data_IF_178112837941
#
_entry.id   IF_178112837941
#
_cell.length_a   1.000
_cell.length_b   1.000
_cell.length_c   1.000
_cell.angle_alpha   90.00
_cell.angle_beta   90.00
_cell.angle_gamma   90.00
#
_symmetry.space_group_name_H-M   'P 1'
#
loop_
_entity.id
_entity.type
_entity.pdbx_description
1 polymer ?
#
# COMPACT_ATOMS: atom_id res chain seq x y z
N UNK A 1 -1.68 13.47 -17.24
CA UNK A 1 -0.59 13.26 -17.02
C UNK A 1 -0.54 12.03 -16.07
N UNK A 2 0.57 11.08 -16.13
CA UNK A 2 0.24 9.87 -15.81
C UNK A 2 1.44 9.98 -14.58
N UNK A 3 0.89 9.43 -13.31
CA UNK A 3 1.41 9.28 -12.15
C UNK A 3 1.91 8.22 -11.93
N UNK A 4 3.29 7.87 -11.36
CA UNK A 4 4.13 6.60 -10.93
C UNK A 4 4.21 6.78 -9.50
N UNK A 5 2.99 5.93 -9.19
CA UNK A 5 3.26 5.56 -7.40
C UNK A 5 3.84 4.49 -6.98
N UNK A 6 4.56 4.52 -6.49
CA UNK A 6 5.04 3.49 -5.19
C UNK A 6 4.45 3.22 -4.09
N UNK A 7 3.99 2.31 -3.84
CA UNK A 7 3.70 1.28 -2.57
C UNK A 7 5.10 0.77 -2.23
N UNK A 8 5.48 1.22 -0.31
CA UNK A 8 6.30 0.21 -0.35
C UNK A 8 6.86 0.46 1.33
N UNK A 9 6.50 -0.90 1.83
CA UNK A 9 7.09 -1.01 2.89
C UNK A 9 8.62 -1.41 3.13
N UNK A 10 9.13 -0.26 4.10
CA UNK A 10 10.72 -0.50 4.15
C UNK A 10 11.44 -1.42 5.61
N UNK A 11 10.41 -1.72 5.96
CA UNK A 11 10.56 -2.26 7.42
C UNK A 11 11.06 -1.91 8.40
N UNK A 12 10.57 -1.75 9.73
CA UNK A 12 11.76 -1.36 10.67
C UNK A 12 12.28 -0.01 10.54
N UNK A 13 11.77 0.89 9.89
CA UNK A 13 11.90 2.65 9.16
C UNK A 13 13.01 2.31 8.46
N UNK A 14 13.24 1.39 8.20
CA UNK A 14 14.32 0.85 6.63
C UNK A 14 15.96 1.87 7.36
N UNK A 15 16.03 1.75 8.67
CA UNK A 15 17.25 2.54 9.42
C UNK A 15 18.66 1.51 9.00
N UNK A 16 19.48 2.00 8.91
CA UNK A 16 20.87 1.49 8.08
C UNK A 16 20.85 0.36 6.34
N UNK A 17 19.54 0.68 6.06
CA UNK A 17 19.34 0.26 4.34
C UNK A 17 18.96 1.53 3.70
N UNK A 18 19.13 2.87 4.04
CA UNK A 18 18.77 4.11 3.40
C UNK A 18 18.94 4.12 1.77
N UNK A 19 20.62 3.77 2.01
CA UNK A 19 21.35 3.41 0.11
C UNK A 19 20.88 2.61 -0.74
N UNK A 20 20.43 1.24 0.12
CA UNK A 20 19.61 -0.14 -0.59
C UNK A 20 18.35 0.54 -1.19
N UNK A 21 17.21 1.21 -0.41
CA UNK A 21 16.16 1.51 -0.34
C UNK A 21 15.97 2.86 -1.32
N UNK A 22 16.79 3.55 -1.59
CA UNK A 22 17.00 4.54 -2.47
C UNK A 22 17.24 4.04 -3.80
N UNK A 23 17.87 3.08 -3.69
CA UNK A 23 18.67 2.52 -5.12
C UNK A 23 17.25 1.86 -5.27
N UNK A 24 16.47 1.30 -4.94
CA UNK A 24 15.13 0.33 -5.22
C UNK A 24 14.30 1.22 -5.83
N UNK A 25 14.11 2.56 -5.17
CA UNK A 25 13.62 3.91 -5.65
C UNK A 25 13.84 4.08 -7.06
N UNK A 26 14.82 4.57 -7.03
CA UNK A 26 15.93 5.42 -8.25
C UNK A 26 15.37 4.09 -9.00
N UNK A 27 15.50 3.70 -9.13
CA UNK A 27 15.83 2.05 -10.36
C UNK A 27 14.25 1.92 -10.50
N UNK A 28 13.35 2.44 -9.63
CA UNK A 28 11.92 2.33 -10.19
C UNK A 28 11.32 3.13 -10.76
N UNK A 29 11.89 4.78 -10.79
CA UNK A 29 11.73 6.06 -10.90
C UNK A 29 10.44 6.65 -11.05
N UNK A 30 9.97 6.47 -9.56
CA UNK A 30 8.33 6.93 -9.08
C UNK A 30 8.24 8.62 -9.13
N UNK A 31 6.61 8.94 -9.56
CA UNK A 31 6.80 10.54 -9.19
C UNK A 31 6.65 10.52 -7.26
N UNK A 32 5.61 9.33 -6.86
CA UNK A 32 5.57 9.54 -5.95
C UNK A 32 6.10 8.32 -4.75
N UNK A 33 6.09 8.30 -3.47
CA UNK A 33 5.92 7.20 -2.95
C UNK A 33 5.66 6.95 -1.20
N UNK A 34 4.57 6.08 -1.31
CA UNK A 34 3.81 5.87 0.07
C UNK A 34 4.62 4.80 0.61
N UNK A 35 5.13 5.08 2.20
CA UNK A 35 6.11 4.16 2.74
C UNK A 35 4.96 3.65 3.97
N UNK A 36 5.35 2.47 4.30
CA UNK A 36 4.96 1.64 5.44
C UNK A 36 6.37 1.12 6.17
N UNK A 37 5.39 1.09 7.26
CA UNK A 37 6.28 1.08 8.18
C UNK A 37 8.07 2.40 9.17
N UNK A 38 7.64 3.34 8.19
CA UNK A 38 8.19 4.61 8.19
C UNK A 38 8.34 5.57 9.34
N UNK A 39 8.60 4.94 10.35
CA UNK A 39 8.62 5.60 11.62
C UNK A 39 9.51 6.17 12.25
N UNK A 40 11.09 6.27 11.89
CA UNK A 40 12.04 7.15 11.77
C UNK A 40 11.95 8.39 10.34
N UNK A 41 11.40 9.37 11.09
CA UNK A 41 11.58 10.90 9.73
C UNK A 41 13.00 10.64 9.31
N UNK A 42 14.29 11.04 10.21
CA UNK A 42 15.19 10.96 9.52
C UNK A 42 15.78 10.09 8.55
N UNK A 43 15.16 9.22 8.36
CA UNK A 43 15.09 8.18 7.21
C UNK A 43 14.49 8.56 5.91
N UNK A 44 13.68 9.20 5.81
CA UNK A 44 12.56 9.79 4.86
C UNK A 44 13.10 10.53 4.43
N UNK A 45 13.49 11.50 5.47
CA UNK A 45 14.22 12.89 4.68
C UNK A 45 15.58 12.10 3.99
N UNK A 46 16.02 11.73 4.71
CA UNK A 46 17.66 11.07 3.79
C UNK A 46 17.01 10.17 2.26
N UNK A 47 16.37 9.60 2.24
CA UNK A 47 15.74 9.16 0.93
C UNK A 47 15.20 10.11 0.04
N UNK A 48 14.37 11.00 0.50
CA UNK A 48 13.74 12.44 -0.02
C UNK A 48 15.15 13.08 -1.35
N UNK A 49 16.51 13.40 0.13
CA UNK A 49 17.33 13.79 -0.86
C UNK A 49 18.02 12.67 -1.75
N UNK A 50 18.27 11.47 -1.17
CA UNK A 50 19.09 10.34 -2.06
C UNK A 50 18.31 10.30 -3.39
N UNK A 51 16.81 10.53 -3.39
CA UNK A 51 16.67 9.96 -4.72
C UNK A 51 15.24 11.28 -5.42
N UNK A 52 15.74 12.48 -5.10
CA UNK A 52 15.25 13.82 -5.92
C UNK A 52 13.67 14.06 -5.50
N UNK A 53 13.73 13.57 -4.87
CA UNK A 53 11.97 13.04 -4.68
C UNK A 53 11.58 14.88 -3.14
N UNK A 54 11.68 15.75 -3.92
CA UNK A 54 11.72 16.87 -2.16
C UNK A 54 10.72 17.23 -1.32
N UNK A 55 9.52 16.89 -1.85
CA UNK A 55 8.72 17.06 -1.05
C UNK A 55 8.15 15.64 -0.16
N UNK A 56 7.90 15.85 0.83
CA UNK A 56 8.02 14.82 2.05
C UNK A 56 6.84 15.14 3.46
N UNK A 57 6.68 14.09 3.94
CA UNK A 57 6.14 14.39 4.96
C UNK A 57 5.85 12.90 6.10
N UNK A 58 6.62 13.11 7.67
CA UNK A 58 6.75 11.77 8.30
C UNK A 58 6.62 12.18 9.79
N UNK A 59 6.12 11.13 10.76
CA UNK A 59 5.97 11.56 11.84
C UNK A 59 6.55 10.48 12.59
N UNK A 60 7.30 10.67 13.89
CA UNK A 60 7.55 9.60 14.98
C UNK A 60 6.41 8.63 15.21
N UNK A 61 6.62 7.45 15.09
CA UNK A 61 5.38 6.83 15.74
C UNK A 61 4.51 6.41 15.16
N UNK A 62 4.38 7.26 13.79
CA UNK A 62 3.36 6.41 12.66
C UNK A 62 4.23 5.73 11.52
N UNK A 63 3.31 4.77 11.23
CA UNK A 63 3.90 4.02 10.48
C UNK A 63 4.19 4.31 8.64
N UNK A 64 3.30 5.45 8.28
CA UNK A 64 2.83 5.88 7.31
C UNK A 64 3.37 7.29 6.58
N UNK A 65 4.82 7.18 5.62
CA UNK A 65 5.38 8.73 4.92
C UNK A 65 5.16 8.84 3.59
N UNK A 66 5.05 10.01 2.85
CA UNK A 66 5.54 9.57 1.39
C UNK A 66 6.42 10.71 1.02
N UNK A 67 7.19 10.66 0.04
CA UNK A 67 8.18 11.55 -0.76
C UNK A 67 7.58 11.96 -1.89
N UNK A 68 8.24 12.92 -2.75
CA UNK A 68 7.23 12.99 -3.72
C UNK A 68 8.44 14.19 -4.89
N UNK A 69 7.85 14.42 -6.17
CA UNK A 69 8.02 15.22 -6.84
C UNK A 69 6.75 16.08 -7.54
N UNK A 70 5.77 15.44 -7.65
CA UNK A 70 4.28 16.02 -7.56
C UNK A 70 4.08 16.62 -6.60
N UNK A 71 3.81 18.21 -6.61
CA UNK A 71 3.00 18.82 -5.79
C UNK A 71 1.58 18.36 -4.94
N UNK A 72 1.90 18.82 -3.88
CA UNK A 72 0.74 18.20 -2.20
C UNK A 72 -0.15 19.19 -2.80
N UNK A 73 -1.06 19.63 -2.43
CA UNK A 73 -1.83 20.46 -1.95
C UNK A 73 -2.57 20.12 -0.40
N UNK A 74 -2.95 19.32 -0.07
CA UNK A 74 -2.72 18.65 1.12
C UNK A 74 -2.49 17.62 1.53
N UNK A 75 -2.24 17.06 3.24
CA UNK A 75 -1.92 15.96 4.03
C UNK A 75 -2.60 15.89 5.15
N UNK A 76 -2.78 15.03 5.89
CA UNK A 76 -3.36 14.42 7.19
C UNK A 76 -2.83 12.75 7.34
N UNK A 77 -2.24 12.79 9.06
CA UNK A 77 -2.99 11.70 9.45
C UNK A 77 -3.81 11.28 10.20
N UNK A 78 -4.69 10.40 9.83
CA UNK A 78 -5.55 10.22 10.31
C UNK A 78 -5.55 8.98 11.39
N UNK A 79 -6.08 9.79 13.20
CA UNK A 79 -6.36 8.79 13.77
C UNK A 79 -7.59 8.15 14.45
N UNK A 80 -8.23 6.95 13.75
CA UNK A 80 -9.81 6.38 13.84
C UNK A 80 -9.91 6.05 15.10
N UNK A 81 -9.69 6.90 16.12
CA UNK A 81 -9.79 6.12 17.91
C UNK A 81 -9.06 5.25 18.60
N UNK A 82 -9.60 4.61 19.51
CA UNK A 82 -8.48 4.76 20.40
C UNK A 82 -7.85 2.88 20.23
N UNK A 83 -8.12 1.95 18.81
CA UNK A 83 -8.48 0.75 18.69
C UNK A 83 -7.88 0.67 17.29
N UNK A 84 -7.85 1.72 16.57
CA UNK A 84 -7.19 1.79 15.24
C UNK A 84 -5.75 2.11 14.49
N UNK A 85 -5.12 2.01 13.34
CA UNK A 85 -4.28 2.27 12.78
C UNK A 85 -4.30 3.82 12.36
N UNK A 86 -3.36 4.55 12.38
CA UNK A 86 -3.49 5.60 11.51
C UNK A 86 -2.87 5.23 9.88
N UNK A 87 -3.92 6.32 9.38
CA UNK A 87 -3.81 6.09 7.87
C UNK A 87 -3.23 7.40 7.34
N UNK A 88 -2.68 7.57 6.12
CA UNK A 88 -1.96 8.97 6.07
C UNK A 88 -3.25 9.38 4.30
N UNK A 89 -3.85 10.40 4.43
CA UNK A 89 -4.47 11.33 3.46
C UNK A 89 -3.54 11.53 2.67
N UNK A 90 -2.97 12.09 1.51
CA UNK A 90 -2.46 12.84 0.31
C UNK A 90 -2.94 13.11 -0.89
N UNK A 91 -3.70 14.55 -0.94
CA UNK A 91 -4.27 15.03 -1.85
C UNK A 91 -3.06 16.26 -2.81
N UNK A 92 -3.17 15.42 -4.03
CA UNK A 92 -1.89 16.23 -5.21
C UNK A 92 -2.62 17.22 -5.50
N UNK A 93 -1.75 18.27 -5.91
CA UNK A 93 -2.09 19.61 -6.02
C UNK A 93 -2.57 19.51 -7.34
N UNK A 94 -3.37 20.28 -8.08
CA UNK A 94 -4.04 20.37 -9.28
C UNK A 94 -4.47 19.72 -10.13
N UNK A 95 -4.81 17.97 -9.81
CA UNK A 95 -5.47 17.50 -9.88
C UNK A 95 -6.95 17.16 -8.99
N UNK A 96 -6.35 17.23 -7.76
CA UNK A 96 -7.30 16.66 -6.48
C UNK A 96 -7.62 15.27 -5.92
N UNK A 97 -6.80 14.53 -6.94
CA UNK A 97 -6.30 13.10 -6.31
C UNK A 97 -6.25 12.86 -5.55
N UNK A 98 -6.77 11.65 -4.64
CA UNK A 98 -6.16 11.14 -3.48
C UNK A 98 -5.86 10.13 -2.88
N UNK A 99 -5.05 9.98 -2.09
CA UNK A 99 -4.00 8.77 -2.54
C UNK A 99 -4.05 8.67 -0.62
N UNK A 100 -4.39 7.50 0.22
CA UNK A 100 -4.74 6.74 1.22
C UNK A 100 -3.81 6.15 1.55
N UNK A 101 -2.67 6.21 2.28
CA UNK A 101 -1.79 5.27 2.72
C UNK A 101 -2.44 3.93 4.17
N UNK A 102 -2.01 2.86 3.86
CA UNK A 102 -2.53 2.12 5.13
C UNK A 102 -1.24 1.15 5.07
N UNK A 103 -1.08 0.65 6.63
CA UNK A 103 -0.57 -0.25 7.11
C UNK A 103 -0.99 -1.16 8.17
N UNK A 104 -1.74 -2.27 7.79
CA UNK A 104 -2.77 -2.78 8.98
C UNK A 104 -2.09 -3.80 9.61
N UNK A 105 -2.51 -4.07 11.11
CA UNK A 105 -1.59 -5.09 11.63
C UNK A 105 -1.29 -6.23 11.61
N UNK A 106 -0.22 -6.59 11.25
CA UNK A 106 -0.04 -7.89 11.26
C UNK A 106 0.22 -8.92 12.38
N UNK A 107 -1.14 -9.38 12.72
CA UNK A 107 -1.30 -10.36 13.20
C UNK A 107 -2.48 -11.65 12.69
N UNK A 108 -1.94 -12.60 12.94
CA UNK A 108 -1.94 -13.92 12.16
C UNK A 108 -3.13 -15.01 12.78
N UNK A 109 -4.00 -14.39 13.34
CA UNK A 109 -5.45 -14.88 14.25
C UNK A 109 -6.50 -14.59 13.60
N UNK A 110 -7.56 -15.48 13.87
CA UNK A 110 -9.27 -14.92 13.24
C UNK A 110 -9.57 -13.98 13.89
N UNK A 111 -8.95 -13.47 15.49
CA UNK A 111 -9.74 -12.57 15.75
C UNK A 111 -9.14 -10.71 15.25
N UNK A 112 -8.24 -11.13 14.79
CA UNK A 112 -7.25 -10.16 14.42
C UNK A 112 -7.92 -9.58 12.98
N UNK A 113 -7.92 -10.38 12.21
CA UNK A 113 -9.50 -10.79 11.12
C UNK A 113 -10.36 -9.96 11.00
N UNK A 114 -11.35 -9.89 12.03
CA UNK A 114 -12.28 -9.55 12.53
C UNK A 114 -12.29 -7.62 12.39
N UNK A 115 -10.95 -7.46 13.47
CA UNK A 115 -10.56 -6.57 13.61
C UNK A 115 -9.70 -5.61 12.49
N UNK A 116 -9.18 -6.45 11.28
CA UNK A 116 -8.87 -5.59 10.18
C UNK A 116 -10.80 -5.35 9.37
N UNK A 117 -11.03 -6.19 8.98
CA UNK A 117 -12.15 -6.09 8.21
C UNK A 117 -13.24 -4.86 9.16
N UNK A 118 -13.50 -5.09 10.57
CA UNK A 118 -14.37 -3.70 11.31
C UNK A 118 -12.74 -2.45 10.74
N UNK A 119 -11.54 -2.69 11.27
CA UNK A 119 -10.49 -1.37 10.68
C UNK A 119 -11.06 -0.65 8.89
N UNK A 120 -10.84 -2.20 8.47
CA UNK A 120 -11.74 -1.32 6.90
C UNK A 120 -12.69 -0.39 6.76
N UNK A 121 -13.58 -1.50 7.41
CA UNK A 121 -15.30 -0.77 7.21
C UNK A 121 -15.23 0.49 7.79
N UNK A 122 -14.43 0.93 9.24
CA UNK A 122 -14.34 2.42 9.33
C UNK A 122 -13.44 3.41 8.50
N UNK A 123 -12.56 2.68 8.03
CA UNK A 123 -11.84 3.95 7.01
C UNK A 123 -12.96 3.94 6.06
N UNK A 124 -13.29 3.41 5.42
CA UNK A 124 -14.02 3.03 4.32
C UNK A 124 -15.39 4.52 4.33
N UNK A 125 -16.21 3.90 5.76
CA UNK A 125 -17.20 5.20 5.99
C UNK A 125 -16.21 6.45 6.48
N UNK A 126 -15.31 6.60 6.74
CA UNK A 126 -14.49 7.85 7.20
C UNK A 126 -13.88 8.56 5.79
N UNK A 127 -13.60 7.81 4.88
CA UNK A 127 -13.29 7.92 3.48
C UNK A 127 -15.00 8.28 2.57
N UNK A 128 -15.87 8.26 2.99
CA UNK A 128 -17.28 7.91 2.32
C UNK A 128 -17.60 8.98 1.49
N UNK A 129 -17.51 10.24 2.39
CA UNK A 129 -17.28 11.73 1.62
C UNK A 129 -16.62 11.86 0.09
N UNK A 130 -15.91 10.75 0.43
CA UNK A 130 -14.78 10.93 -0.82
C UNK A 130 -15.37 9.93 -1.81
N UNK A 131 -15.49 8.91 -1.68
CA UNK A 131 -15.87 7.92 -2.70
C UNK A 131 -17.00 8.25 -3.52
N UNK A 132 -17.11 9.84 -4.04
CA UNK A 132 -17.59 10.43 -4.90
C UNK A 132 -16.19 10.94 -5.82
N UNK A 133 -15.76 10.87 -5.38
CA UNK A 133 -14.31 11.77 -5.89
C UNK A 133 -13.21 10.34 -6.52
N UNK A 134 -12.38 10.55 -7.64
CA UNK A 134 -11.10 9.42 -7.38
C UNK A 134 -9.99 9.87 -6.16
N UNK A 135 -9.84 8.41 -6.19
CA UNK A 135 -8.87 7.63 -4.87
C UNK A 135 -8.80 6.14 -5.19
N UNK A 136 -7.32 6.80 -4.30
CA UNK A 136 -6.45 5.27 -4.34
C UNK A 136 -5.91 4.77 -2.46
N UNK A 137 -6.29 3.75 -2.18
CA UNK A 137 -6.27 2.92 -1.11
C UNK A 137 -4.76 2.27 -1.22
N UNK A 138 -3.54 2.50 -0.93
CA UNK A 138 -2.12 1.95 -1.16
C UNK A 138 -1.44 1.33 -0.22
N UNK A 139 -0.89 0.15 -0.01
CA UNK A 139 -0.06 -0.24 1.62
C UNK A 139 -0.32 -1.98 1.83
N UNK A 140 0.39 -1.98 2.93
CA UNK A 140 0.37 -3.36 3.04
C UNK A 140 -0.65 -3.58 4.17
N UNK A 141 -1.57 -4.50 3.61
CA UNK A 141 -2.66 -4.93 4.43
C UNK A 141 -2.67 -6.02 4.94
N UNK A 142 -1.39 -6.43 5.13
CA UNK A 142 -1.04 -7.99 5.72
C UNK A 142 -2.28 -8.95 5.73
N UNK A 143 -3.04 -9.28 4.33
CA UNK A 143 -4.14 -10.02 4.63
C UNK A 143 -3.57 -11.06 3.38
N UNK A 144 -4.02 -12.04 2.79
CA UNK A 144 -4.30 -12.39 1.23
C UNK A 144 -5.70 -12.01 1.03
N UNK A 145 -5.09 -12.24 -0.63
CA UNK A 145 -6.30 -11.95 -1.87
C UNK A 145 -7.24 -13.71 -1.43
N UNK A 146 -8.38 -13.50 -2.21
CA UNK A 146 -9.29 -14.75 -2.27
C UNK A 146 -8.83 -15.46 -3.22
N UNK A 147 -8.79 -16.41 -2.78
CA UNK A 147 -8.30 -17.99 -3.70
C UNK A 147 -6.72 -17.59 -3.51
N UNK A 148 -5.75 -17.00 -2.80
CA UNK A 148 -4.33 -17.81 -2.80
C UNK A 148 -4.46 -18.66 -1.23
N UNK A 149 -3.66 -19.38 -1.56
CA UNK A 149 -3.16 -20.19 -0.51
C UNK A 149 -2.09 -20.18 -0.01
N UNK A 150 -2.00 -20.28 1.49
CA UNK A 150 -1.44 -20.08 2.45
C UNK A 150 -0.26 -20.88 2.77
N UNK A 151 0.39 -21.37 2.14
CA UNK A 151 1.69 -22.55 2.25
C UNK A 151 2.42 -22.54 3.75
N UNK A 152 1.67 -22.61 4.69
CA UNK A 152 2.21 -22.62 6.01
C UNK A 152 3.97 -23.21 5.71
N UNK A 153 4.00 -24.47 5.64
CA UNK A 153 5.12 -24.97 5.40
C UNK A 153 6.65 -23.97 4.97
N UNK A 154 6.38 -22.84 4.02
CA UNK A 154 7.49 -22.57 3.51
C UNK A 154 7.96 -20.94 4.56
N UNK A 155 7.40 -20.96 5.78
CA UNK A 155 6.98 -20.11 6.68
C UNK A 155 8.17 -20.45 8.07
N UNK A 156 8.94 -19.46 9.03
CA UNK A 156 9.78 -19.46 9.88
C UNK A 156 8.94 -20.02 10.85
N UNK A 157 9.76 -21.06 11.89
CA UNK A 157 9.17 -21.81 12.46
C UNK A 157 8.11 -20.96 13.47
N UNK A 158 8.50 -19.95 13.95
CA UNK A 158 7.68 -19.02 14.76
C UNK A 158 5.95 -18.35 13.76
N UNK A 159 6.05 -18.34 12.68
CA UNK A 159 4.79 -17.92 11.85
C UNK A 159 3.91 -18.83 11.94
N UNK A 160 4.69 -20.54 11.78
CA UNK A 160 4.00 -22.09 11.36
C UNK A 160 3.15 -22.21 12.49
N UNK A 161 4.04 -21.65 13.73
CA UNK A 161 2.72 -21.99 15.12
C UNK A 161 1.85 -21.13 15.69
N UNK A 162 1.94 -19.67 15.11
CA UNK A 162 1.04 -18.81 15.01
C UNK A 162 -0.47 -19.32 14.41
N UNK A 163 -0.10 -19.81 12.89
CA UNK A 163 -0.75 -20.16 12.00
C UNK A 163 -2.03 -21.23 12.41
N UNK A 164 -0.72 -22.36 12.99
CA UNK A 164 -1.37 -23.19 13.41
C UNK A 164 -2.58 -23.07 14.67
N UNK A 165 -2.06 -22.31 15.43
CA UNK A 165 -3.09 -22.00 16.61
C UNK A 165 -4.10 -20.96 16.22
N UNK A 166 -4.25 -20.89 15.37
CA UNK A 166 -5.33 -20.06 14.44
C UNK A 166 -6.15 -20.48 13.59
N UNK A 167 -5.94 -21.49 13.61
CA UNK A 167 -7.31 -22.76 13.22
C UNK A 167 -7.28 -22.66 11.66
N UNK A 168 -6.20 -22.63 11.04
CA UNK A 168 -6.20 -22.92 9.35
C UNK A 168 -6.81 -22.29 8.05
N UNK A 169 -7.63 -21.60 8.80
CA UNK A 169 -8.63 -21.12 8.08
C UNK A 169 -7.90 -19.50 8.01
N UNK A 170 -7.28 -19.00 7.34
CA UNK A 170 -6.69 -17.49 7.67
C UNK A 170 -7.11 -16.58 6.23
N UNK A 171 -7.15 -15.43 6.89
CA UNK A 171 -6.89 -14.28 5.60
C UNK A 171 -8.07 -14.77 4.01
N UNK A 172 -9.55 -13.83 3.92
CA UNK A 172 -10.12 -13.53 3.32
C UNK A 172 -11.01 -12.35 3.65
N UNK A 173 -11.48 -12.16 4.30
CA UNK A 173 -12.45 -10.96 5.02
C UNK A 173 -12.30 -9.44 4.51
N UNK A 174 -11.06 -8.94 4.75
CA UNK A 174 -10.75 -7.90 4.50
C UNK A 174 -10.68 -7.03 2.97
N UNK A 175 -10.09 -8.51 2.60
CA UNK A 175 -10.47 -8.19 1.09
C UNK A 175 -11.80 -8.29 0.26
N UNK A 176 -12.41 -8.96 1.18
CA UNK A 176 -13.51 -9.22 0.44
C UNK A 176 -14.39 -8.36 1.01
N UNK A 177 -14.32 -7.35 2.11
CA UNK A 177 -14.82 -5.75 2.00
C UNK A 177 -14.62 -4.77 1.26
N UNK A 178 -13.63 -5.10 0.94
CA UNK A 178 -13.58 -3.78 -0.17
C UNK A 178 -13.96 -4.13 -1.27
N UNK A 179 -13.90 -5.25 -1.81
CA UNK A 179 -14.65 -5.84 -3.50
C UNK A 179 -16.37 -5.72 -2.77
N UNK A 180 -16.48 -6.09 -1.61
CA UNK A 180 -17.95 -5.71 -1.58
C UNK A 180 -18.57 -4.17 -1.76
N UNK A 181 -17.55 -3.24 -0.70
CA UNK A 181 -17.53 -1.72 -0.95
C UNK A 181 -16.92 -1.53 -2.46
N UNK A 182 -17.34 -1.95 -3.83
CA UNK A 182 -17.04 -1.65 -4.88
C UNK A 182 -15.69 -1.13 -5.13
N UNK A 183 -14.39 -1.77 -4.57
CA UNK A 183 -13.36 -1.48 -5.10
C UNK A 183 -12.63 -2.43 -5.98
N UNK A 184 -11.84 -2.31 -6.84
CA UNK A 184 -11.08 -3.24 -7.66
C UNK A 184 -9.67 -3.30 -7.01
N UNK A 185 -9.23 -4.25 -7.19
CA UNK A 185 -8.02 -4.34 -6.66
C UNK A 185 -6.76 -4.25 -7.65
N UNK A 186 -6.05 -3.37 -8.51
CA UNK A 186 -5.76 -2.88 -9.07
C UNK A 186 -4.29 -3.89 -9.58
N UNK A 187 -4.05 -4.46 -9.02
CA UNK A 187 -3.36 -5.92 -9.32
C UNK A 187 -3.54 -6.54 -9.93
N UNK A 188 -4.99 -7.39 -9.30
CA UNK A 188 -5.71 -8.59 -9.89
C UNK A 188 -6.29 -8.30 -11.57
N UNK A 189 -6.77 -6.98 -11.20
CA UNK A 189 -7.23 -6.52 -12.67
C UNK A 189 -6.69 -6.66 -14.11
N UNK A 190 -5.04 -5.77 -14.01
CA UNK A 190 -4.35 -6.33 -14.81
C UNK A 190 -3.79 -6.99 -14.90
N UNK A 191 -3.10 -8.46 -13.99
CA UNK A 191 -2.72 -9.27 -13.60
C UNK A 191 -3.71 -10.23 -13.58
N UNK A 192 -4.09 -11.56 -14.23
CA UNK A 192 -5.26 -12.71 -13.83
C UNK A 192 -4.62 -13.82 -13.19
N UNK A 193 -3.34 -14.09 -13.64
CA UNK A 193 -2.75 -15.60 -13.58
C UNK A 193 -1.37 -14.77 -12.53
N UNK A 194 -1.34 -14.01 -13.15
CA UNK A 194 0.57 -13.68 -12.20
C UNK A 194 -0.33 -14.14 -10.69
N UNK A 195 0.57 -14.25 -9.63
CA UNK A 195 0.51 -14.40 -8.18
C UNK A 195 0.42 -12.81 -7.73
N UNK A 196 2.00 -12.26 -8.10
CA UNK A 196 2.18 -10.87 -7.61
C UNK A 196 2.53 -11.40 -6.47
N UNK A 197 3.44 -12.08 -5.98
CA UNK A 197 3.72 -12.15 -4.42
C UNK A 197 5.23 -10.85 -4.27
N UNK A 198 4.13 -10.05 -3.18
CA UNK A 198 5.34 -8.87 -2.74
C UNK A 198 6.35 -9.26 -1.62
N UNK A 199 6.21 -10.39 -0.61
CA UNK A 199 6.65 -10.91 0.59
C UNK A 199 6.68 -12.45 0.73
N UNK A 200 7.76 -12.45 1.15
CA UNK A 200 9.36 -12.24 1.64
C UNK A 200 9.99 -12.01 0.19
N UNK A 201 10.52 -11.00 -0.02
CA UNK A 201 11.49 -10.75 -0.72
C UNK A 201 12.59 -12.02 -1.20
N UNK A 202 12.95 -12.77 0.09
CA UNK A 202 14.23 -13.57 -0.22
C UNK A 202 13.44 -15.13 -0.82
N UNK A 203 12.17 -15.58 -0.65
CA UNK A 203 11.32 -16.40 -0.83
C UNK A 203 10.08 -16.15 -1.52
N UNK A 204 9.60 -15.49 -2.53
CA UNK A 204 8.34 -14.44 -3.02
C UNK A 204 7.17 -15.63 -2.97
N UNK A 205 6.19 -15.83 -1.80
CA UNK A 205 5.10 -16.52 -2.01
C UNK A 205 3.35 -16.16 -1.43
N UNK A 206 3.87 -15.06 -0.82
CA UNK A 206 2.78 -14.11 -0.38
C UNK A 206 2.43 -12.41 -1.29
N UNK A 207 1.15 -12.16 -1.31
CA UNK A 207 1.22 -11.02 -1.56
C UNK A 207 0.39 -10.51 -0.38
N UNK A 208 0.91 -9.35 0.52
CA UNK A 208 0.34 -8.58 0.93
C UNK A 208 0.13 -7.05 0.78
N UNK A 209 0.51 -6.20 0.21
CA UNK A 209 0.62 -4.65 -0.83
C UNK A 209 -0.24 -4.80 -1.68
N UNK A 210 -1.32 -3.92 -1.67
CA UNK A 210 -2.04 -3.63 -2.58
C UNK A 210 -2.41 -2.27 -2.99
N UNK A 211 -2.87 -2.17 -4.29
CA UNK A 211 -3.43 -1.09 -4.65
C UNK A 211 -4.83 -1.05 -5.18
N UNK A 212 -6.10 -0.58 -4.46
CA UNK A 212 -7.29 -0.77 -4.55
C UNK A 212 -7.79 1.01 -5.07
N UNK A 213 -8.76 1.19 -5.62
CA UNK A 213 -9.22 2.00 -6.37
C UNK A 213 -10.91 2.16 -6.65
N UNK A 214 -12.08 2.68 -6.11
CA UNK A 214 -13.53 2.65 -6.42
C UNK A 214 -13.63 2.07 -8.28
N UNK A 215 -14.37 1.24 -8.16
CA UNK A 215 -14.42 0.64 -9.99
C UNK A 215 -14.53 1.12 -10.84
N UNK A 216 -15.65 2.49 -11.05
CA UNK A 216 -15.92 3.10 -11.52
C UNK A 216 -14.84 4.14 -12.44
N UNK A 217 -13.62 4.50 -11.48
CA UNK A 217 -12.33 4.46 -11.58
C UNK A 217 -10.97 3.77 -12.16
N UNK A 218 -11.48 2.16 -12.57
CA UNK A 218 -10.98 1.32 -12.68
C UNK A 218 -9.33 1.64 -13.91
N UNK A 219 -10.17 2.44 -14.79
CA UNK A 219 -9.88 2.28 -16.15
C UNK A 219 -8.65 3.83 -16.18
N UNK A 220 -8.34 4.44 -15.24
CA UNK A 220 -7.27 5.12 -14.47
C UNK A 220 -5.69 4.48 -14.45
N UNK A 221 -6.10 3.06 -13.64
CA UNK A 221 -5.29 2.42 -13.11
C UNK A 221 -4.78 1.58 -14.99
N UNK A 222 -3.38 2.22 -15.36
CA UNK A 222 -2.86 1.45 -16.81
C UNK A 222 -1.85 0.48 -16.48
N UNK A 223 -1.49 0.69 -14.91
CA UNK A 223 0.08 -0.63 -14.89
C UNK A 223 0.08 -0.94 -13.12
N UNK A 224 0.46 -1.85 -13.04
CA UNK A 224 0.75 -2.12 -11.64
C UNK A 224 1.64 -3.40 -11.90
N UNK A 225 2.28 -3.24 -11.17
CA UNK A 225 3.73 -3.92 -11.17
C UNK A 225 4.68 -3.89 -9.85
N UNK A 226 5.15 -5.78 -9.80
CA UNK A 226 5.87 -5.33 -8.58
C UNK A 226 7.31 -5.50 -9.18
N UNK A 227 7.93 -4.85 -8.31
CA UNK A 227 9.44 -4.51 -8.73
C UNK A 227 10.23 -5.51 -7.95
N UNK A 228 10.62 -6.42 -8.76
CA UNK A 228 11.35 -7.90 -8.27
C UNK A 228 12.76 -7.64 -8.89
N UNK A 229 13.31 -6.90 -10.05
CA UNK A 229 14.79 -6.92 -10.92
C UNK A 229 15.97 -6.80 -10.34
N UNK A 230 15.80 -5.97 -9.11
CA UNK A 230 16.73 -5.62 -8.50
C UNK A 230 17.60 -6.57 -7.54
N UNK A 231 18.62 -6.48 -7.41
CA UNK A 231 19.30 -7.80 -6.21
C UNK A 231 19.30 -7.17 -5.37
N UNK A 232 19.77 -5.79 -4.89
CA UNK A 232 19.28 -5.04 -3.64
C UNK A 232 18.23 -5.31 -3.08
N UNK A 233 16.87 -5.21 -3.64
CA UNK A 233 15.56 -5.61 -3.21
C UNK A 233 15.81 -6.33 -2.07
N UNK A 234 15.85 -7.53 -2.09
CA UNK A 234 15.93 -8.40 -0.85
C UNK A 234 17.00 -7.89 0.40
N UNK A 235 17.81 -7.28 0.24
CA UNK A 235 18.63 -6.65 1.38
C UNK A 235 18.05 -4.92 1.55
N UNK A 236 17.34 -4.56 0.91
CA UNK A 236 16.74 -3.20 1.15
C UNK A 236 15.19 -3.55 1.74
N UNK A 237 13.96 -4.71 2.01
CA UNK A 237 13.02 -5.00 2.85
C UNK A 237 13.15 -6.30 2.32
N UNK A 238 11.78 -6.69 2.63
CA UNK A 238 11.60 -8.27 2.94
C UNK A 238 10.19 -8.04 2.64
N UNK A 239 9.51 -7.12 2.29
CA UNK A 239 8.61 -6.87 0.82
C UNK A 239 9.03 -5.76 -0.38
N UNK A 240 8.90 -6.47 -1.44
CA UNK A 240 8.70 -6.14 -3.11
C UNK A 240 8.28 -4.76 -2.92
N UNK A 241 8.77 -3.37 -3.72
CA UNK A 241 7.81 -1.78 -4.26
C UNK A 241 6.66 -2.97 -4.86
N UNK A 242 5.51 -2.10 -4.72
CA UNK A 242 4.39 -2.15 -6.19
C UNK A 242 4.08 -0.85 -6.28
N UNK A 243 4.63 -0.51 -7.96
CA UNK A 243 4.77 0.23 -8.73
C UNK A 243 3.45 0.56 -9.34
N UNK A 244 2.38 1.67 -9.53
CA UNK A 244 1.26 1.34 -9.96
C UNK A 244 1.67 2.69 -11.08
N UNK A 245 1.05 3.01 -12.25
CA UNK A 245 0.63 4.32 -13.15
C UNK A 245 -0.82 4.55 -13.49
N UNK A 246 -0.67 5.61 -12.87
CA UNK A 246 -2.41 6.35 -13.01
C UNK A 246 -2.39 7.65 -13.44
N UNK A 247 -3.49 7.14 -14.93
CA UNK A 247 -3.62 8.34 -15.53
C UNK A 247 -4.87 9.47 -15.10
N UNK A 248 -4.35 10.74 -14.57
CA UNK A 248 -5.20 11.69 -13.55
C UNK A 248 -5.83 12.60 -14.78
N UNK A 249 -5.66 12.35 -16.09
CA UNK A 249 -6.83 13.11 -16.73
C UNK A 249 -7.97 12.12 -17.11
N UNK A 250 -8.12 11.19 -16.97
CA UNK A 250 -8.89 9.94 -17.18
C UNK A 250 -10.55 10.63 -15.66
N UNK A 251 -9.28 10.65 -14.84
CA UNK A 251 -9.78 10.93 -13.33
C UNK A 251 -10.75 12.22 -13.27
N UNK A 252 -10.24 13.31 -13.75
CA UNK A 252 -10.67 14.79 -14.12
C UNK A 252 -11.94 14.96 -14.74
N UNK A 253 -11.95 13.92 -16.25
CA UNK A 253 -12.70 13.83 -17.10
C UNK A 253 -14.21 13.41 -16.43
N UNK A 254 -13.89 11.89 -15.69
CA UNK A 254 -14.95 11.60 -15.19
C UNK A 254 -15.78 11.95 -14.06
N UNK A 255 -15.09 12.70 -13.44
CA UNK A 255 -15.84 13.46 -12.35
C UNK A 255 -16.86 14.60 -12.92
N UNK A 256 -16.67 15.21 -14.23
CA UNK A 256 -17.45 16.13 -14.89
C UNK A 256 -18.51 15.90 -15.34
N UNK A 257 -18.75 14.64 -15.87
CA UNK A 257 -20.01 13.44 -16.51
C UNK A 257 -20.91 13.44 -15.50
N UNK A 258 -20.85 13.49 -14.22
CA UNK A 258 -21.57 13.00 -13.11
C UNK A 258 -22.15 14.32 -12.56
N UNK A 259 -22.41 15.34 -13.05
CA UNK A 259 -23.37 16.75 -13.40
C UNK A 259 -24.05 16.91 -13.96
#
# INVERSE_FOLDING_TARGET
MILRLLSYNIRFGGRGREALLAEVIRSADPDMVVFQEATDPLVIERLSKATGLPLWAARRSHSIAYISRVPIAHHEWHNPGDARHPFMEIVLDGSGARIFGLHLKARFSKWSERRRAIEISVLLKEIERHQQGFHLLVGDFNTLAPGELLDVRRMPRWIRAMVWLSGRDIQRDTIRVMLNANYVDGYRMLHTEDKGYTFPTWDPHLRLDYIFTPQRFASALSSCEVVKGLSVAASASDHFPLLAQVDLEQVTHSTQNDI
#
